data_IF_343548505285
#
_entry.id   IF_343548505285
#
_cell.length_a   1.000
_cell.length_b   1.000
_cell.length_c   1.000
_cell.angle_alpha   90.00
_cell.angle_beta   90.00
_cell.angle_gamma   90.00
#
_symmetry.space_group_name_H-M   'P 1'
#
loop_
_entity.id
_entity.type
_entity.pdbx_description
1 polymer ?
#
# COMPACT_ATOMS: atom_id res chain seq x y z
N UNK A 1 48.70 -0.63 -15.20
CA UNK A 1 47.81 -0.59 -13.81
C UNK A 1 47.26 0.40 -14.31
N UNK A 2 45.77 -0.16 -13.70
CA UNK A 2 44.00 0.16 -14.22
C UNK A 2 44.00 1.06 -12.37
N UNK A 3 44.26 1.88 -12.03
CA UNK A 3 43.48 2.31 -10.97
C UNK A 3 42.23 2.96 -10.68
N UNK A 4 41.44 1.68 -10.14
CA UNK A 4 39.98 1.86 -9.85
C UNK A 4 39.65 3.39 -9.00
N UNK A 5 38.98 4.68 -9.99
CA UNK A 5 38.65 6.01 -9.58
C UNK A 5 37.48 5.21 -8.41
N UNK A 6 37.81 5.39 -7.23
CA UNK A 6 36.58 5.25 -5.81
C UNK A 6 35.61 6.30 -6.14
N UNK A 7 34.77 6.02 -6.74
CA UNK A 7 33.49 7.56 -6.54
C UNK A 7 33.37 8.23 -5.27
N UNK A 8 33.94 9.35 -5.14
CA UNK A 8 33.34 10.33 -4.16
C UNK A 8 32.13 10.28 -3.49
N UNK A 9 32.29 10.27 -2.23
CA UNK A 9 30.94 10.41 -1.37
C UNK A 9 29.51 9.27 -1.80
N UNK A 10 30.11 8.04 -1.26
CA UNK A 10 28.60 7.26 -1.14
C UNK A 10 28.00 7.38 0.53
N UNK A 11 27.26 8.19 0.42
CA UNK A 11 26.43 8.57 1.98
C UNK A 11 26.38 7.54 2.84
N UNK A 12 26.07 6.24 2.31
CA UNK A 12 26.51 5.30 3.48
C UNK A 12 27.53 4.98 4.38
N UNK A 13 28.65 5.11 3.08
CA UNK A 13 29.99 5.13 4.41
C UNK A 13 29.92 6.24 5.26
N UNK A 14 29.06 7.55 5.50
CA UNK A 14 28.84 8.38 7.01
C UNK A 14 27.85 7.80 7.70
N UNK A 15 27.65 6.88 7.61
CA UNK A 15 26.40 6.55 8.33
C UNK A 15 27.11 5.47 9.67
N UNK A 16 26.71 5.94 11.19
CA UNK A 16 27.10 5.42 12.07
C UNK A 16 26.43 4.16 12.63
N UNK A 17 27.37 2.63 12.63
CA UNK A 17 27.12 1.98 12.88
C UNK A 17 25.83 1.36 13.95
N UNK A 18 25.92 2.26 15.12
CA UNK A 18 24.84 2.28 15.65
C UNK A 18 23.66 2.73 15.33
N UNK A 19 23.44 3.73 14.30
CA UNK A 19 22.16 3.86 13.89
C UNK A 19 21.63 2.98 12.76
N UNK A 20 23.03 2.03 11.64
CA UNK A 20 22.28 1.17 11.05
C UNK A 20 22.10 -0.17 12.19
N UNK A 21 22.59 -0.47 13.36
CA UNK A 21 22.70 -1.50 14.03
C UNK A 21 20.62 -1.29 14.54
N UNK A 22 20.23 0.02 14.94
CA UNK A 22 18.89 0.28 15.33
C UNK A 22 18.16 0.52 13.97
N UNK A 23 18.44 0.54 12.93
CA UNK A 23 17.07 0.29 11.91
C UNK A 23 17.48 -1.03 11.46
N UNK A 24 18.21 -2.28 11.86
CA UNK A 24 17.66 -3.46 11.30
C UNK A 24 17.04 -4.26 12.33
N UNK A 25 17.13 -3.77 13.61
CA UNK A 25 15.81 -4.02 14.99
C UNK A 25 15.32 -3.22 14.94
N UNK A 26 14.49 -2.03 13.92
CA UNK A 26 13.23 -1.49 14.50
C UNK A 26 12.20 -2.28 14.57
N UNK A 27 12.01 -3.20 13.77
CA UNK A 27 10.80 -4.06 14.08
C UNK A 27 10.74 -4.72 14.82
N UNK A 28 11.80 -5.46 15.16
CA UNK A 28 11.89 -6.36 16.51
C UNK A 28 10.73 -6.58 17.92
N UNK A 29 10.40 -5.59 17.88
CA UNK A 29 9.47 -5.28 18.72
C UNK A 29 7.98 -5.39 18.76
N UNK A 30 7.90 -5.21 17.07
CA UNK A 30 6.32 -5.29 16.96
C UNK A 30 5.57 -6.81 17.05
N UNK A 31 4.66 -6.90 17.77
CA UNK A 31 3.67 -7.76 17.42
C UNK A 31 3.30 -8.42 16.42
N UNK A 32 3.58 -9.55 15.28
CA UNK A 32 3.22 -9.72 14.52
C UNK A 32 1.79 -10.50 14.66
N UNK A 33 1.13 -9.39 13.94
CA UNK A 33 -0.42 -9.36 13.87
C UNK A 33 -0.95 -10.94 12.94
N UNK A 34 -0.15 -11.66 11.98
CA UNK A 34 -0.51 -12.44 11.43
C UNK A 34 0.58 -12.84 10.26
N UNK A 35 0.73 -14.60 10.58
CA UNK A 35 2.08 -14.87 9.66
C UNK A 35 1.23 -15.86 8.29
N UNK A 36 1.66 -15.67 7.02
CA UNK A 36 0.87 -16.22 6.23
C UNK A 36 2.12 -16.90 5.20
N UNK A 37 1.33 -18.25 4.97
CA UNK A 37 1.99 -19.13 3.77
C UNK A 37 1.84 -19.16 2.73
N UNK A 38 2.83 -19.29 2.14
CA UNK A 38 2.96 -18.95 0.81
C UNK A 38 1.62 -19.28 -0.12
N UNK A 39 0.69 -20.29 0.01
CA UNK A 39 -0.26 -20.68 -0.63
C UNK A 39 -1.35 -20.00 -0.06
N UNK A 40 -1.63 -19.22 1.13
CA UNK A 40 -2.22 -18.17 1.69
C UNK A 40 -2.28 -16.77 0.57
N UNK A 41 -0.83 -16.83 0.50
CA UNK A 41 -0.37 -15.56 0.00
C UNK A 41 -1.21 -15.74 -1.62
N UNK A 42 -0.80 -16.84 -2.05
CA UNK A 42 -0.89 -16.96 -3.57
C UNK A 42 -3.16 -16.93 -4.24
N UNK A 43 -3.13 -17.14 -2.57
CA UNK A 43 -4.81 -17.77 -2.70
C UNK A 43 -5.50 -16.16 -2.58
N UNK A 44 -4.50 -14.92 -1.90
CA UNK A 44 -5.35 -13.86 -1.81
C UNK A 44 -4.85 -12.90 -3.46
N UNK A 45 -4.23 -12.92 -4.10
CA UNK A 45 -3.84 -12.96 -5.22
C UNK A 45 -4.98 -13.50 -6.58
N UNK A 46 -4.91 -14.70 -6.08
CA UNK A 46 -5.48 -15.86 -7.25
C UNK A 46 -7.03 -15.61 -7.14
N UNK A 47 -7.88 -14.74 -5.88
CA UNK A 47 -9.65 -14.94 -5.19
C UNK A 47 -9.58 -14.29 -4.14
N UNK A 48 -9.16 -13.31 -4.72
CA UNK A 48 -9.52 -11.87 -3.94
C UNK A 48 -10.69 -12.24 -2.66
N UNK A 49 -11.70 -12.11 -3.23
CA UNK A 49 -13.23 -12.37 -2.32
C UNK A 49 -13.22 -13.19 -1.02
N UNK A 50 -12.31 -13.84 -0.96
CA UNK A 50 -12.37 -15.01 0.14
C UNK A 50 -11.24 -15.18 1.42
N UNK A 51 -10.23 -13.97 1.53
CA UNK A 51 -9.65 -13.71 2.84
C UNK A 51 -9.88 -12.62 3.58
N UNK A 52 -10.66 -11.96 3.01
CA UNK A 52 -11.60 -11.27 4.38
C UNK A 52 -12.56 -11.42 5.23
N UNK A 53 -12.76 -12.67 5.23
CA UNK A 53 -13.94 -13.45 6.14
C UNK A 53 -12.97 -13.89 7.71
N UNK A 54 -11.43 -13.97 7.10
CA UNK A 54 -10.48 -13.87 8.68
C UNK A 54 -10.31 -13.42 9.30
N UNK A 55 -10.74 -12.15 9.04
CA UNK A 55 -9.98 -10.52 9.76
C UNK A 55 -11.65 -10.05 10.66
N UNK A 56 -12.91 -10.49 9.78
CA UNK A 56 -14.03 -9.99 9.76
C UNK A 56 -14.60 -11.06 11.07
N UNK A 57 -14.16 -10.27 12.55
CA UNK A 57 -15.16 -10.71 13.42
C UNK A 57 -16.27 -9.30 13.96
N UNK A 58 -17.00 -9.08 13.45
CA UNK A 58 -18.22 -8.20 13.50
C UNK A 58 -19.14 -8.89 12.48
N UNK A 59 -20.30 -9.76 12.77
CA UNK A 59 -21.23 -9.93 12.38
C UNK A 59 -22.44 -8.80 12.66
N UNK A 60 -22.72 -7.96 11.91
CA UNK A 60 -24.06 -7.07 11.54
C UNK A 60 -24.48 -6.78 10.10
N UNK A 61 -25.49 -7.97 10.37
CA UNK A 61 -26.75 -7.63 9.05
C UNK A 61 -27.49 -6.64 9.82
N UNK A 62 -26.93 -5.51 8.75
CA UNK A 62 -28.23 -4.21 8.84
C UNK A 62 -27.65 -3.66 7.94
N UNK A 63 -28.83 -3.50 7.13
CA UNK A 63 -29.06 -2.36 5.67
C UNK A 63 -28.10 -2.04 5.22
N UNK A 64 -27.89 -2.65 3.76
CA UNK A 64 -26.87 -1.97 2.97
C UNK A 64 -27.58 -0.69 2.09
N UNK A 65 -27.97 -0.05 3.06
CA UNK A 65 -27.73 1.73 2.81
C UNK A 65 -26.40 2.31 2.34
N UNK A 66 -25.51 1.84 0.96
CA UNK A 66 -24.46 2.22 0.60
C UNK A 66 -24.64 4.02 0.37
N UNK A 67 -24.50 4.06 2.07
CA UNK A 67 -24.15 5.27 2.82
C UNK A 67 -23.01 6.43 1.63
N UNK A 68 -23.80 7.53 1.05
CA UNK A 68 -23.23 8.30 -0.01
C UNK A 68 -21.99 8.97 0.89
N UNK A 69 -20.37 8.42 0.25
CA UNK A 69 -19.18 8.97 1.14
C UNK A 69 -19.00 10.84 1.06
N UNK A 70 -19.32 11.21 1.85
CA UNK A 70 -18.97 12.32 1.87
C UNK A 70 -17.39 12.65 1.24
N UNK A 71 -17.96 13.89 0.04
CA UNK A 71 -16.22 14.06 -0.77
C UNK A 71 -15.53 15.11 0.13
N UNK A 72 -14.31 15.26 0.09
CA UNK A 72 -13.37 16.17 0.59
C UNK A 72 -13.86 17.43 0.63
N UNK A 73 -14.58 18.11 -0.18
CA UNK A 73 -15.22 19.36 -0.37
C UNK A 73 -16.36 19.47 0.43
N UNK A 74 -17.24 18.73 0.32
CA UNK A 74 -18.23 18.71 1.08
C UNK A 74 -18.21 18.77 2.50
N UNK A 75 -17.17 17.92 3.30
CA UNK A 75 -16.74 18.15 4.21
C UNK A 75 -15.82 19.12 4.52
N UNK A 76 -14.98 19.92 3.74
CA UNK A 76 -14.75 20.93 4.67
C UNK A 76 -15.59 22.65 4.07
N UNK A 77 -16.38 22.23 3.33
CA UNK A 77 -17.21 23.52 3.56
C UNK A 77 -18.39 23.05 5.09
N UNK A 78 -18.79 22.03 5.30
CA UNK A 78 -19.24 21.59 6.83
C UNK A 78 -18.37 22.31 8.10
N UNK A 79 -17.18 22.20 8.04
CA UNK A 79 -16.11 22.43 8.82
C UNK A 79 -16.21 24.11 9.10
N UNK A 80 -16.18 24.41 8.09
CA UNK A 80 -16.47 26.30 7.86
C UNK A 80 -17.92 26.64 8.56
N UNK A 81 -18.85 25.83 7.83
CA UNK A 81 -19.85 26.26 8.46
C UNK A 81 -19.39 26.08 10.24
N UNK A 82 -19.71 25.00 10.89
CA UNK A 82 -19.31 24.75 12.22
C UNK A 82 -18.64 25.63 13.12
N UNK A 83 -17.16 26.32 12.44
CA UNK A 83 -16.47 27.39 12.70
C UNK A 83 -17.23 28.76 12.75
N UNK A 84 -17.90 29.00 11.82
CA UNK A 84 -18.12 30.27 11.93
C UNK A 84 -19.70 30.66 12.74
N UNK A 85 -20.29 29.49 13.12
CA UNK A 85 -21.32 29.31 13.91
C UNK A 85 -20.82 29.35 15.78
N UNK A 86 -19.59 28.19 15.79
CA UNK A 86 -19.02 28.69 16.93
C UNK A 86 -18.22 30.08 17.48
N UNK A 87 -17.93 30.38 16.62
CA UNK A 87 -17.00 32.14 16.36
C UNK A 87 -18.43 32.85 16.66
N UNK A 88 -19.37 32.92 16.45
CA UNK A 88 -20.63 33.62 16.49
C UNK A 88 -21.53 33.46 18.26
N UNK A 89 -21.18 32.56 18.18
CA UNK A 89 -22.21 32.04 19.38
C UNK A 89 -21.42 32.03 20.82
N UNK A 90 -21.55 32.94 21.66
CA UNK A 90 -21.39 33.62 23.00
C UNK A 90 -21.42 32.47 23.98
N UNK A 91 -22.14 31.57 23.38
CA UNK A 91 -22.39 30.05 24.26
C UNK A 91 -21.10 29.17 24.03
N UNK A 92 -20.24 29.00 23.59
CA UNK A 92 -18.86 28.86 23.00
C UNK A 92 -17.61 29.56 23.90
N UNK A 93 -16.91 28.64 24.50
CA UNK A 93 -15.63 29.06 25.14
C UNK A 93 -14.52 29.22 24.17
N UNK A 94 -13.85 30.22 24.51
CA UNK A 94 -12.29 30.33 23.50
C UNK A 94 -11.42 29.20 23.24
N UNK A 95 -11.85 27.93 24.18
CA UNK A 95 -11.83 26.93 24.31
C UNK A 95 -12.05 26.08 23.18
N UNK A 96 -13.15 26.15 22.91
CA UNK A 96 -13.99 25.55 22.01
C UNK A 96 -14.02 25.81 20.97
N UNK A 97 -13.45 27.25 20.59
CA UNK A 97 -13.57 27.90 19.22
C UNK A 97 -12.11 27.02 18.68
N UNK A 98 -11.37 27.03 19.98
CA UNK A 98 -9.94 26.84 19.41
C UNK A 98 -10.09 25.36 18.85
N UNK A 99 -10.42 24.65 19.85
CA UNK A 99 -10.81 23.08 19.30
C UNK A 99 -11.42 22.79 17.75
N UNK A 100 -12.37 23.56 17.88
CA UNK A 100 -12.90 23.29 16.07
C UNK A 100 -12.23 24.15 15.03
N UNK A 101 -11.11 24.69 14.95
CA UNK A 101 -10.03 25.31 14.58
C UNK A 101 -9.06 23.97 13.93
N UNK A 102 -8.47 23.90 15.24
CA UNK A 102 -7.71 22.32 15.56
C UNK A 102 -8.31 21.05 14.52
N UNK A 103 -9.70 21.22 15.00
CA UNK A 103 -10.32 19.90 13.99
C UNK A 103 -10.16 19.83 12.42
N UNK A 104 -10.29 21.75 11.60
CA UNK A 104 -10.58 22.02 10.59
C UNK A 104 -8.74 21.84 10.25
N UNK A 105 -7.77 22.29 11.03
CA UNK A 105 -6.51 21.75 10.47
C UNK A 105 -5.79 20.57 9.88
N UNK A 106 -6.46 19.48 10.84
CA UNK A 106 -6.24 17.92 10.80
C UNK A 106 -7.16 17.68 9.45
N UNK A 107 -8.33 17.98 9.12
CA UNK A 107 -9.05 17.77 8.08
C UNK A 107 -8.27 18.45 7.05
N UNK A 108 -7.82 19.38 6.81
CA UNK A 108 -6.67 19.83 5.80
C UNK A 108 -5.49 19.06 5.87
N UNK A 109 -4.87 18.81 6.59
CA UNK A 109 -3.30 17.69 6.83
C UNK A 109 -3.72 16.22 6.20
N UNK A 110 -4.79 15.55 6.91
CA UNK A 110 -5.37 14.55 5.70
C UNK A 110 -5.94 14.36 5.00
N UNK A 111 -6.01 15.25 4.38
CA UNK A 111 -7.01 15.22 2.59
C UNK A 111 -5.49 15.59 1.80
N UNK A 112 -4.37 16.40 2.50
CA UNK A 112 -3.21 16.01 1.59
C UNK A 112 -2.66 14.98 1.95
N UNK A 113 -2.58 14.36 2.96
CA UNK A 113 -1.55 12.70 2.56
C UNK A 113 -2.69 11.89 2.31
N UNK A 114 -3.89 11.68 1.92
CA UNK A 114 -4.87 10.97 1.01
C UNK A 114 -4.70 11.42 -0.44
N UNK A 115 -4.78 12.54 -0.88
CA UNK A 115 -3.90 12.77 -2.59
C UNK A 115 -2.36 12.67 -2.68
N UNK A 116 -1.52 12.53 -1.55
CA UNK A 116 -0.18 11.68 -2.25
C UNK A 116 -0.55 10.37 -2.40
N UNK A 117 -0.80 9.68 -1.54
CA UNK A 117 -1.42 8.30 -1.10
C UNK A 117 -1.89 7.86 -2.69
N UNK A 118 -2.91 8.89 -3.02
CA UNK A 118 -3.44 8.57 -4.33
C UNK A 118 -2.32 8.69 -5.64
N UNK A 119 -1.54 9.43 -5.49
CA UNK A 119 -0.43 9.26 -6.04
C UNK A 119 0.74 8.12 -6.49
N UNK A 120 1.04 7.72 -5.47
CA UNK A 120 1.56 6.35 -5.28
C UNK A 120 1.08 5.68 -5.80
N UNK A 121 -0.05 5.03 -5.46
CA UNK A 121 -1.30 3.88 -5.92
C UNK A 121 -1.14 4.33 -7.78
N UNK A 122 -1.59 5.51 -7.96
CA UNK A 122 -1.32 5.60 -9.64
C UNK A 122 0.07 5.14 -10.43
N UNK A 123 1.09 5.71 -9.84
CA UNK A 123 2.28 5.17 -10.10
C UNK A 123 2.84 3.57 -10.11
N UNK A 124 1.92 3.21 -9.07
CA UNK A 124 2.20 1.90 -8.76
C UNK A 124 1.07 1.05 -10.29
N UNK A 125 -0.04 1.67 -10.15
CA UNK A 125 -0.76 0.43 -11.24
C UNK A 125 0.02 0.82 -12.80
N UNK A 126 0.53 2.28 -12.81
CA UNK A 126 1.06 2.27 -14.05
C UNK A 126 2.08 1.47 -14.62
N UNK A 127 2.90 1.22 -13.14
CA UNK A 127 4.09 0.26 -13.47
C UNK A 127 3.74 -1.10 -13.87
N UNK A 128 2.81 -1.99 -12.92
CA UNK A 128 2.27 -2.89 -12.91
C UNK A 128 1.40 -3.01 -14.83
N UNK A 129 0.98 -1.78 -15.52
CA UNK A 129 0.28 -2.06 -16.63
C UNK A 129 1.42 -2.06 -17.76
N UNK A 130 2.87 -1.25 -17.32
CA UNK A 130 3.62 -1.51 -18.38
C UNK A 130 4.46 -2.72 -18.27
N UNK A 131 4.53 -3.47 -16.90
CA UNK A 131 4.79 -4.81 -17.16
C UNK A 131 4.59 -5.92 -18.17
N UNK A 132 3.23 -5.79 -17.78
CA UNK A 132 2.08 -6.26 -18.47
C UNK A 132 2.06 -6.67 -19.88
N UNK A 133 3.00 -5.83 -20.50
CA UNK A 133 2.45 -5.31 -22.22
C UNK A 133 4.54 -6.25 -22.47
N UNK A 134 5.16 -6.85 -21.47
CA UNK A 134 6.46 -7.30 -22.04
C UNK A 134 6.48 -8.72 -21.92
N UNK A 135 5.33 -9.53 -21.15
CA UNK A 135 5.55 -11.05 -20.68
C UNK A 135 4.34 -11.65 -21.53
N UNK A 136 4.26 -11.46 -23.20
CA UNK A 136 3.62 -11.95 -23.88
C UNK A 136 4.59 -12.52 -25.08
N UNK A 137 5.81 -12.40 -25.00
CA UNK A 137 6.92 -13.17 -26.29
C UNK A 137 7.78 -13.14 -25.95
N UNK A 138 7.63 -15.00 -25.23
CA UNK A 138 8.45 -16.00 -24.86
C UNK A 138 8.13 -17.26 -25.79
N UNK A 139 8.92 -17.34 -26.72
CA UNK A 139 8.66 -18.40 -28.03
C UNK A 139 8.83 -20.01 -26.92
N UNK A 140 7.45 -20.07 -26.99
CA UNK A 140 7.72 -21.75 -26.06
C UNK A 140 8.72 -22.36 -27.09
N UNK A 141 9.45 -23.73 -26.11
CA UNK A 141 10.57 -24.06 -27.36
C UNK A 141 9.96 -25.66 -26.68
N UNK A 142 8.57 -26.03 -27.65
CA UNK A 142 8.55 -27.18 -27.60
C UNK A 142 9.69 -28.42 -27.39
N UNK A 143 9.88 -29.26 -26.28
CA UNK A 143 10.75 -30.53 -26.60
C UNK A 143 9.94 -31.30 -27.23
N UNK A 144 10.08 -31.41 -28.18
CA UNK A 144 9.93 -32.73 -28.82
C UNK A 144 10.96 -33.96 -28.85
N UNK A 145 11.15 -34.69 -27.53
CA UNK A 145 11.60 -35.82 -27.59
C UNK A 145 10.94 -36.67 -28.35
N UNK A 146 11.03 -37.38 -29.77
CA UNK A 146 10.25 -38.52 -30.59
C UNK A 146 11.11 -39.65 -31.20
N UNK A 147 10.37 -40.79 -30.86
CA UNK A 147 10.96 -41.86 -31.45
C UNK A 147 12.77 -42.65 -31.07
N UNK A 148 12.41 -43.93 -30.21
CA UNK A 148 13.73 -44.56 -30.31
C UNK A 148 13.25 -45.87 -31.04
N UNK A 149 13.52 -45.80 -32.37
CA UNK A 149 13.93 -46.74 -33.40
C UNK A 149 14.44 -48.36 -32.80
N UNK A 150 13.61 -49.00 -32.32
CA UNK A 150 14.07 -50.22 -32.36
C UNK A 150 13.98 -51.11 -33.38
N UNK A 151 15.39 -51.27 -34.06
CA UNK A 151 15.60 -52.53 -35.11
C UNK A 151 15.85 -54.05 -34.67
N UNK A 152 15.00 -54.56 -34.81
CA UNK A 152 14.80 -56.08 -34.64
C UNK A 152 15.86 -56.30 -35.39
N UNK A 153 17.11 -56.89 -35.24
CA UNK A 153 17.78 -57.83 -36.19
C UNK A 153 17.47 -59.73 -36.16
N UNK A 154 16.77 -60.25 -37.29
CA UNK A 154 16.31 -61.59 -37.28
C UNK A 154 16.97 -61.93 -38.26
N UNK A 155 18.01 -63.05 -37.73
CA UNK A 155 18.52 -64.08 -39.07
C UNK A 155 20.20 -63.94 -39.09
#
# INVERSE_FOLDING_TARGET
MATSTASPDNPLRKLNAADIEEWIHIDDDIEVAATFTDQEIIQSITTPDKIEENCSEESGEDDDKVEEKISWAAAEKGIETVIKFVEQNHSFSLQDVMQAHMVQNNLITKKLQSRKQGDIRKYLKKAVSSSAVEAASVPSTSSAADDMEVVEINE
#
